data_IF_937846829587
#
_entry.id   IF_937846829587
#
_cell.length_a   1.000
_cell.length_b   1.000
_cell.length_c   1.000
_cell.angle_alpha   90.00
_cell.angle_beta   90.00
_cell.angle_gamma   90.00
#
_symmetry.space_group_name_H-M   'P 1'
#
loop_
_entity.id
_entity.type
_entity.pdbx_description
1 polymer ?
#
# COMPACT_ATOMS: atom_id res chain seq x y z
N UNK A 1 14.20 7.82 13.74
CA UNK A 1 14.84 8.24 12.49
C UNK A 1 15.47 9.37 12.35
N UNK A 2 16.91 8.82 12.68
CA UNK A 2 18.29 9.90 12.95
C UNK A 2 18.56 10.78 11.58
N UNK A 3 18.97 11.96 12.00
CA UNK A 3 18.96 12.57 10.83
C UNK A 3 20.33 12.09 10.07
N UNK A 4 20.28 11.65 8.50
CA UNK A 4 21.24 10.98 7.58
C UNK A 4 22.43 12.17 7.10
N UNK A 5 23.80 12.04 7.48
CA UNK A 5 24.70 12.73 7.10
C UNK A 5 24.25 13.85 5.80
N UNK A 6 24.55 14.89 5.32
CA UNK A 6 24.37 15.37 4.31
C UNK A 6 22.58 15.76 3.75
N UNK A 7 21.99 15.95 4.92
CA UNK A 7 20.58 15.99 4.54
C UNK A 7 19.92 16.53 5.50
N UNK A 8 19.48 17.91 5.75
CA UNK A 8 18.64 18.24 6.53
C UNK A 8 17.31 17.32 6.59
N UNK A 9 16.96 17.49 7.72
CA UNK A 9 15.25 16.83 8.37
C UNK A 9 14.02 17.95 8.26
N UNK A 10 13.10 18.12 7.00
CA UNK A 10 12.31 19.00 6.83
C UNK A 10 11.47 18.33 7.68
N UNK A 11 10.82 19.51 8.45
CA UNK A 11 9.45 19.66 9.30
C UNK A 11 8.28 19.78 8.85
N UNK A 12 7.50 18.64 8.94
CA UNK A 12 5.91 18.64 8.33
C UNK A 12 4.72 18.58 9.16
N UNK A 13 4.76 20.05 9.32
CA UNK A 13 3.61 20.67 9.75
C UNK A 13 1.89 20.07 9.87
N UNK A 14 1.74 19.85 8.51
CA UNK A 14 0.44 19.71 7.86
C UNK A 14 0.58 18.88 6.94
N UNK A 15 0.17 17.80 6.57
CA UNK A 15 -0.19 17.65 5.10
C UNK A 15 -1.54 16.19 5.41
N UNK A 16 -2.24 16.74 4.20
CA UNK A 16 -3.22 16.11 3.57
C UNK A 16 -3.55 15.47 2.66
N UNK A 17 -4.15 14.57 2.66
CA UNK A 17 -4.61 14.55 1.23
C UNK A 17 -5.87 14.04 1.01
N UNK A 18 -7.00 14.35 0.48
CA UNK A 18 -8.60 14.23 0.13
C UNK A 18 -8.49 13.63 -1.10
N UNK A 19 -8.88 12.49 -1.14
CA UNK A 19 -9.47 11.39 -2.33
C UNK A 19 -11.26 11.75 -2.39
N UNK A 20 -11.67 12.35 -3.77
CA UNK A 20 -13.20 12.47 -3.32
C UNK A 20 -13.15 11.70 -4.80
N UNK A 21 -14.31 11.10 -4.95
CA UNK A 21 -15.07 10.23 -6.19
C UNK A 21 -16.08 11.60 -6.95
N UNK A 22 -15.74 11.78 -7.89
CA UNK A 22 -16.65 12.63 -8.81
C UNK A 22 -17.17 12.11 -9.91
N UNK A 23 -18.50 12.15 -10.21
CA UNK A 23 -19.26 11.87 -11.45
C UNK A 23 -17.96 11.19 -12.83
N UNK A 24 -17.03 11.93 -13.03
CA UNK A 24 -15.97 12.04 -14.27
C UNK A 24 -14.60 11.43 -13.21
N UNK A 25 -14.62 10.67 -12.10
CA UNK A 25 -13.45 10.47 -11.96
C UNK A 25 -13.29 9.93 -10.27
N UNK A 26 -12.27 10.53 -10.20
CA UNK A 26 -11.42 10.87 -8.55
C UNK A 26 -10.66 12.16 -8.72
N UNK A 27 -11.03 12.69 -8.06
CA UNK A 27 -10.09 13.86 -7.69
C UNK A 27 -9.14 13.87 -6.47
N UNK A 28 -8.54 14.27 -6.77
CA UNK A 28 -7.21 14.35 -5.78
C UNK A 28 -6.89 15.45 -5.15
N UNK A 29 -7.22 16.27 -4.25
CA UNK A 29 -6.15 17.14 -3.22
C UNK A 29 -5.55 17.20 -2.24
N UNK A 30 -4.25 17.72 -2.88
CA UNK A 30 -3.32 17.88 -1.56
C UNK A 30 -2.81 18.90 -1.34
N UNK A 31 -2.87 19.16 0.36
CA UNK A 31 -2.56 20.48 1.10
C UNK A 31 -1.40 20.18 1.99
N UNK A 32 -0.29 20.95 1.45
CA UNK A 32 1.50 20.50 2.43
C UNK A 32 1.31 21.93 3.20
N UNK A 33 1.83 22.12 4.72
CA UNK A 33 2.56 22.95 5.25
C UNK A 33 4.05 22.14 5.60
N UNK A 34 5.18 22.93 4.91
CA UNK A 34 6.84 22.31 5.46
C UNK A 34 7.44 23.42 5.42
N UNK A 35 7.81 22.86 6.47
CA UNK A 35 9.32 23.96 7.15
C UNK A 35 10.47 23.24 6.73
N UNK A 36 11.59 23.00 5.58
CA UNK A 36 12.23 22.02 5.30
C UNK A 36 13.66 22.05 5.89
N UNK A 37 13.30 23.53 6.79
CA UNK A 37 14.72 23.73 7.52
C UNK A 37 16.13 24.23 6.72
N UNK A 38 16.67 25.10 6.91
CA UNK A 38 18.11 25.25 6.08
C UNK A 38 17.73 26.34 4.59
N UNK A 39 16.05 26.75 4.54
CA UNK A 39 15.97 26.92 2.82
C UNK A 39 15.32 28.22 3.42
N UNK A 40 15.67 29.67 2.89
CA UNK A 40 14.64 30.49 3.14
C UNK A 40 13.08 30.87 3.00
N UNK A 41 12.16 30.94 3.63
CA UNK A 41 10.66 30.99 3.58
C UNK A 41 10.81 31.45 1.72
N UNK A 42 10.89 32.40 1.59
CA UNK A 42 10.82 33.13 0.09
C UNK A 42 11.10 32.39 -1.21
N UNK A 43 12.18 31.55 -1.19
CA UNK A 43 12.75 30.18 -2.29
C UNK A 43 11.61 29.57 -2.36
N UNK A 44 11.69 28.71 -0.75
CA UNK A 44 10.02 28.00 -0.86
C UNK A 44 9.10 28.23 -1.48
N UNK A 45 8.44 29.32 -1.33
CA UNK A 45 6.90 30.15 -2.01
C UNK A 45 7.30 29.95 -3.35
N UNK A 46 8.72 30.04 -3.91
CA UNK A 46 8.67 30.36 -5.01
C UNK A 46 8.73 28.84 -6.41
N UNK A 47 9.41 28.09 -5.22
CA UNK A 47 9.13 26.28 -5.52
C UNK A 47 8.28 25.70 -5.21
N UNK A 48 7.52 25.89 -4.31
CA UNK A 48 6.46 25.42 -3.33
C UNK A 48 5.41 24.82 -4.33
N UNK A 49 4.95 25.63 -5.40
CA UNK A 49 4.05 25.16 -6.23
C UNK A 49 4.05 24.21 -7.26
N UNK A 50 5.66 24.02 -7.86
CA UNK A 50 6.11 22.88 -9.11
C UNK A 50 5.82 21.69 -8.37
N UNK A 51 6.45 21.65 -7.23
CA UNK A 51 6.41 20.09 -6.58
C UNK A 51 5.10 19.42 -6.57
N UNK A 52 3.90 20.26 -6.11
CA UNK A 52 2.63 19.23 -6.51
C UNK A 52 2.08 19.20 -8.09
N UNK A 53 2.46 19.86 -8.41
CA UNK A 53 2.83 19.25 -9.96
C UNK A 53 3.01 18.32 -10.29
N UNK A 54 4.26 18.42 -10.09
CA UNK A 54 5.20 17.47 -10.69
C UNK A 54 5.01 15.63 -10.11
N UNK A 55 4.57 15.99 -8.68
CA UNK A 55 3.59 14.74 -7.87
C UNK A 55 2.76 14.61 -8.98
N UNK A 56 1.28 15.14 -8.91
CA UNK A 56 0.07 14.87 -9.55
C UNK A 56 0.68 14.34 -11.04
N UNK A 57 1.61 14.71 -11.87
CA UNK A 57 2.09 13.75 -12.89
C UNK A 57 2.45 12.52 -12.92
N UNK A 58 3.55 12.11 -12.21
CA UNK A 58 4.17 11.27 -11.75
C UNK A 58 3.08 9.91 -10.90
N UNK A 59 2.51 10.42 -10.51
CA UNK A 59 1.43 9.84 -9.42
C UNK A 59 0.32 9.51 -10.89
N UNK A 60 -0.09 10.06 -11.90
CA UNK A 60 -1.07 9.65 -13.13
C UNK A 60 -0.04 8.86 -13.93
N UNK A 61 0.80 9.03 -14.26
CA UNK A 61 1.77 8.24 -14.71
C UNK A 61 1.98 6.98 -14.05
N UNK A 62 1.91 6.82 -12.79
CA UNK A 62 2.17 5.53 -12.26
C UNK A 62 0.71 4.44 -11.63
N UNK A 63 -0.54 5.30 -11.85
CA UNK A 63 -1.92 4.96 -11.74
C UNK A 63 -1.87 4.43 -13.53
N UNK A 64 -1.62 4.99 -14.50
CA UNK A 64 -1.36 4.04 -15.94
C UNK A 64 -1.07 3.21 -16.17
N UNK A 65 0.28 2.71 -15.50
CA UNK A 65 1.19 1.60 -15.45
C UNK A 65 0.53 0.78 -14.71
N UNK A 66 0.04 1.05 -13.90
CA UNK A 66 -1.03 0.12 -12.63
C UNK A 66 -1.77 -0.34 -13.51
N UNK A 67 -2.60 0.21 -13.90
CA UNK A 67 -3.72 -0.24 -14.57
C UNK A 67 -3.10 -1.08 -16.00
N UNK A 68 -2.72 -0.84 -16.54
CA UNK A 68 -1.97 -2.13 -17.59
C UNK A 68 -1.23 -3.24 -17.42
N UNK A 69 -0.69 -2.77 -16.35
CA UNK A 69 -0.24 -3.91 -15.48
C UNK A 69 -1.35 -4.71 -15.54
N UNK A 70 -1.43 -5.97 -16.04
CA UNK A 70 -2.27 -7.11 -15.44
C UNK A 70 -1.66 -7.63 -14.67
N UNK A 71 -2.45 -7.13 -13.12
CA UNK A 71 -2.22 -7.77 -12.03
C UNK A 71 -1.90 -9.56 -12.25
N UNK A 72 -0.28 -10.19 -12.16
CA UNK A 72 -0.12 -11.34 -12.03
C UNK A 72 -0.85 -11.63 -10.82
N UNK A 73 -2.29 -12.06 -10.68
CA UNK A 73 -2.41 -12.86 -9.38
C UNK A 73 -1.37 -13.70 -9.47
N UNK A 74 -0.60 -13.90 -8.26
CA UNK A 74 0.43 -14.73 -7.56
C UNK A 74 -0.52 -15.78 -7.57
N UNK A 75 0.00 -16.99 -8.77
CA UNK A 75 -0.82 -18.22 -8.57
C UNK A 75 -1.03 -18.54 -7.25
N UNK A 76 -2.68 -19.14 -6.66
CA UNK A 76 -2.78 -19.61 -5.34
C UNK A 76 -1.51 -20.77 -5.05
N UNK A 77 -0.89 -20.16 -4.18
CA UNK A 77 0.41 -21.47 -3.72
C UNK A 77 -0.30 -23.19 -3.66
N UNK A 78 0.37 -23.45 -4.90
CA UNK A 78 -0.20 -25.45 -5.03
C UNK A 78 -0.13 -25.87 -3.57
N UNK A 79 -1.08 -26.25 -3.28
CA UNK A 79 -1.51 -26.58 -1.80
C UNK A 79 -0.84 -27.94 -1.97
N UNK A 80 0.44 -28.08 -0.87
CA UNK A 80 1.02 -28.98 -0.10
C UNK A 80 -0.19 -30.45 0.50
N UNK A 81 -0.34 -31.40 0.40
CA UNK A 81 -1.45 -32.65 0.09
C UNK A 81 -2.70 -32.37 1.13
N UNK A 82 -3.91 -32.15 0.17
CA UNK A 82 -5.10 -32.03 0.90
C UNK A 82 -5.35 -32.88 2.03
N UNK A 83 -4.85 -33.56 2.23
CA UNK A 83 -5.07 -34.65 2.94
C UNK A 83 -4.82 -34.68 4.39
N UNK A 84 -5.90 -35.33 5.37
CA UNK A 84 -5.64 -34.84 6.79
C UNK A 84 -4.46 -35.74 7.50
N UNK A 85 -3.67 -35.11 8.23
CA UNK A 85 -2.03 -35.84 8.76
C UNK A 85 -2.40 -37.19 9.93
N UNK A 86 -3.54 -37.21 10.11
CA UNK A 86 -3.91 -38.45 10.82
C UNK A 86 -4.22 -39.62 10.26
N UNK A 87 -3.69 -40.64 11.52
CA UNK A 87 -3.01 -42.04 10.92
C UNK A 87 -4.15 -42.49 10.47
N UNK A 88 -3.99 -42.97 9.26
CA UNK A 88 -5.43 -44.14 8.57
C UNK A 88 -6.14 -42.75 8.29
N UNK A 89 -6.29 -41.04 8.21
CA UNK A 89 -7.37 -40.30 7.54
C UNK A 89 -7.53 -39.69 6.17
N UNK A 90 -8.10 -40.83 5.74
CA UNK A 90 -8.48 -40.23 3.70
C UNK A 90 -9.05 -38.67 3.95
N UNK A 91 -9.89 -37.85 4.89
CA UNK A 91 -10.60 -37.02 4.89
C UNK A 91 -9.73 -36.01 4.16
N UNK A 92 -10.23 -34.97 3.41
CA UNK A 92 -9.70 -33.91 2.86
C UNK A 92 -9.32 -32.85 3.87
N UNK A 93 -8.50 -31.90 3.97
CA UNK A 93 -8.47 -30.95 5.04
C UNK A 93 -9.19 -29.27 3.92
N UNK A 94 -9.45 -28.29 5.20
CA UNK A 94 -9.75 -26.92 4.34
C UNK A 94 -8.51 -26.61 4.34
N UNK A 95 -8.29 -25.57 3.18
CA UNK A 95 -7.43 -24.47 2.66
C UNK A 95 -6.58 -24.01 4.13
N UNK A 96 -5.66 -24.34 4.08
CA UNK A 96 -4.57 -23.83 5.48
C UNK A 96 -4.67 -24.69 6.44
N UNK A 97 -5.33 -25.65 6.61
CA UNK A 97 -5.55 -26.59 7.96
C UNK A 97 -4.63 -27.72 7.81
N UNK A 98 -3.74 -28.56 8.79
CA UNK A 98 -3.45 -29.89 8.65
C UNK A 98 -4.35 -30.66 9.13
N UNK A 99 -5.33 -30.58 9.52
CA UNK A 99 -6.29 -31.65 10.12
C UNK A 99 -7.96 -31.13 9.23
N UNK A 100 -8.64 -32.65 9.67
CA UNK A 100 -9.58 -32.18 8.88
C UNK A 100 -10.91 -31.99 9.67
N UNK A 101 -11.89 -31.41 9.50
CA UNK A 101 -13.40 -31.13 10.86
C UNK A 101 -13.34 -31.50 11.64
N UNK A 102 -13.36 -33.25 11.69
CA UNK A 102 -13.53 -34.44 12.27
C UNK A 102 -12.26 -34.51 13.64
N UNK A 103 -10.84 -33.99 13.02
CA UNK A 103 -9.59 -33.91 13.87
C UNK A 103 -8.84 -32.43 14.50
N UNK A 104 -10.05 -31.56 14.21
CA UNK A 104 -9.89 -30.02 14.73
C UNK A 104 -9.35 -29.07 13.74
N UNK A 105 -9.49 -29.48 12.47
CA UNK A 105 -9.19 -28.33 11.17
C UNK A 105 -10.28 -27.38 10.91
N UNK A 106 -11.61 -27.68 12.21
CA UNK A 106 -12.70 -26.73 11.29
C UNK A 106 -12.60 -25.65 12.48
N UNK A 107 -11.41 -24.91 13.57
CA UNK A 107 -12.40 -23.77 14.09
C UNK A 107 -10.68 -22.68 13.64
N UNK A 108 -11.06 -21.56 12.77
CA UNK A 108 -11.10 -20.29 12.81
C UNK A 108 -12.37 -19.74 13.29
N UNK A 109 -12.72 -19.17 14.30
CA UNK A 109 -13.31 -18.21 15.00
C UNK A 109 -13.30 -16.87 14.63
N UNK A 110 -14.56 -16.73 14.46
CA UNK A 110 -15.52 -15.79 13.95
C UNK A 110 -15.12 -14.91 15.09
#
# INVERSE_FOLDING_TARGET
IPCTPGYERAHLFISCQLMQQTENGTQLTMVSHVDPNGVPRWVLNKIAHRKPREFCAALKEQLYKRNNLKRVRKPPATSASKICKAVGCERQVRTGASYCISHGGGNTCE
#
